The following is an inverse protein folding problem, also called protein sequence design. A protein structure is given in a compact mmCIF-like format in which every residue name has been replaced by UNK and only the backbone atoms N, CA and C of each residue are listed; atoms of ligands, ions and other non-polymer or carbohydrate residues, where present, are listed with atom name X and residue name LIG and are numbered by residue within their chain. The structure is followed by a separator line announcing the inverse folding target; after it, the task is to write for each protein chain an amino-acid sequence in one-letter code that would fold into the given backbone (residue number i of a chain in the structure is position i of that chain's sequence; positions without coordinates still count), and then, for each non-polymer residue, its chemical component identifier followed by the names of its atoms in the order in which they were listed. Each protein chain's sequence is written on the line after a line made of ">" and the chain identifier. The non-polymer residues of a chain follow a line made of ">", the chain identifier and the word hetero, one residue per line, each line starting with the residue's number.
data_IF_508353297367
#
_entry.id   IF_508353297367
#
_cell.length_a   1.000
_cell.length_b   1.000
_cell.length_c   1.000
_cell.angle_alpha   90.00
_cell.angle_beta   90.00
_cell.angle_gamma   90.00
#
_symmetry.space_group_name_H-M   'P 1'
#
loop_
_entity.id
_entity.type
_entity.pdbx_description
1 polymer ?
#
# COMPACT_ATOMS: atom_id res chain seq x y z
N UNK A 1 -5.69 12.49 -53.11
CA UNK A 1 -4.95 11.19 -52.54
C UNK A 1 -3.81 11.58 -51.65
N UNK A 2 -3.61 11.21 -50.62
CA UNK A 2 -4.51 10.75 -49.45
C UNK A 2 -4.29 11.32 -48.39
N UNK A 3 -5.21 11.52 -47.33
CA UNK A 3 -4.15 12.03 -45.71
C UNK A 3 -4.31 11.40 -45.38
N UNK A 4 -3.31 11.85 -44.50
CA UNK A 4 -2.51 11.21 -43.27
C UNK A 4 -3.53 10.92 -42.06
N UNK A 5 -4.38 10.00 -41.97
CA UNK A 5 -4.94 9.44 -40.83
C UNK A 5 -4.47 8.77 -39.90
N UNK A 6 -3.50 9.93 -39.11
CA UNK A 6 -3.27 9.95 -37.93
C UNK A 6 -4.25 8.76 -37.10
N UNK A 7 -4.50 7.92 -37.22
CA UNK A 7 -5.20 7.20 -36.27
C UNK A 7 -4.25 6.61 -35.10
N UNK A 8 -4.81 7.97 -33.87
CA UNK A 8 -4.45 7.74 -32.62
C UNK A 8 -5.30 6.21 -31.89
N UNK A 9 -4.53 5.02 -31.46
CA UNK A 9 -5.09 4.31 -31.04
C UNK A 9 -5.68 4.56 -29.82
N UNK A 10 -6.60 4.94 -28.83
CA UNK A 10 -6.65 5.05 -27.23
C UNK A 10 -6.02 3.99 -26.60
N UNK A 11 -4.94 4.04 -26.08
CA UNK A 11 -4.45 3.55 -25.01
C UNK A 11 -5.28 2.94 -23.79
N UNK A 12 -6.58 2.90 -23.92
CA UNK A 12 -7.65 2.16 -23.23
C UNK A 12 -7.28 0.82 -22.80
N UNK A 13 -6.41 0.64 -21.58
CA UNK A 13 -5.78 -0.26 -21.20
C UNK A 13 -5.92 -0.63 -19.51
N UNK A 14 -6.46 -0.69 -18.93
CA UNK A 14 -6.78 -0.51 -17.05
C UNK A 14 -7.31 -0.28 -16.80
N UNK A 15 -8.60 0.66 -16.95
CA UNK A 15 -9.48 1.02 -16.36
C UNK A 15 -11.27 -0.10 -16.63
N UNK A 16 -11.36 -0.29 -17.90
CA UNK A 16 -12.74 -0.82 -18.65
C UNK A 16 -12.44 -2.14 -17.70
N UNK A 17 -11.96 -3.04 -17.71
CA UNK A 17 -11.82 -3.73 -16.67
C UNK A 17 -12.50 -4.00 -15.26
N UNK A 18 -12.44 -3.14 -14.64
CA UNK A 18 -13.03 -2.51 -13.80
C UNK A 18 -14.05 -2.33 -13.61
N UNK A 19 -15.32 -1.51 -14.50
CA UNK A 19 -16.15 -0.60 -14.29
C UNK A 19 -17.69 -1.57 -14.78
N UNK A 20 -17.65 -2.62 -14.02
CA UNK A 20 -19.91 -2.80 -13.57
C UNK A 20 -20.24 -3.81 -12.69
N UNK A 21 -21.36 -4.32 -12.17
CA UNK A 21 -22.04 -3.65 -11.60
C UNK A 21 -22.36 -4.64 -10.31
N UNK A 22 -22.73 -3.97 -9.14
CA UNK A 22 -22.60 -4.16 -7.53
C UNK A 22 -23.12 -5.94 -8.02
N UNK A 23 -22.87 -6.73 -6.78
CA UNK A 23 -23.37 -7.43 -6.37
C UNK A 23 -22.77 -9.46 -6.91
N UNK A 24 -21.85 -9.48 -7.84
CA UNK A 24 -21.23 -10.80 -8.04
C UNK A 24 -19.74 -10.56 -7.37
N UNK A 25 -19.73 -11.91 -6.53
CA UNK A 25 -17.86 -11.98 -6.20
C UNK A 25 -17.01 -12.18 -7.39
N UNK A 26 -15.42 -11.49 -8.06
CA UNK A 26 -15.16 -11.24 -8.58
C UNK A 26 -14.57 -12.87 -8.60
N UNK A 27 -14.07 -13.93 -9.57
CA UNK A 27 -13.32 -15.06 -9.10
C UNK A 27 -11.44 -14.92 -8.36
N UNK A 28 -11.48 -13.33 -8.62
CA UNK A 28 -10.24 -12.99 -8.26
C UNK A 28 -10.01 -12.61 -6.41
N UNK A 29 -11.53 -11.93 -6.32
CA UNK A 29 -12.13 -11.77 -5.19
C UNK A 29 -11.65 -12.51 -3.48
N UNK A 30 -11.45 -13.65 -3.56
CA UNK A 30 -11.23 -14.29 -2.48
C UNK A 30 -9.57 -14.24 -2.26
N UNK A 31 -8.70 -14.50 -3.96
CA UNK A 31 -6.92 -14.54 -3.43
C UNK A 31 -7.12 -13.09 -3.01
N UNK A 32 -7.07 -11.84 -3.43
CA UNK A 32 -7.28 -10.27 -3.07
C UNK A 32 -7.79 -9.90 -1.74
N UNK A 33 -8.37 -10.81 -1.00
CA UNK A 33 -8.95 -10.60 0.25
C UNK A 33 -8.11 -11.98 1.29
N UNK A 34 -7.95 -12.88 0.50
CA UNK A 34 -6.78 -13.49 1.36
C UNK A 34 -5.64 -12.53 1.89
N UNK A 35 -4.49 -12.20 0.37
CA UNK A 35 -3.80 -11.54 0.63
C UNK A 35 -4.03 -9.56 1.25
N UNK A 36 -4.93 -9.34 1.46
CA UNK A 36 -5.09 -8.27 2.24
C UNK A 36 -5.14 -9.05 3.55
N UNK A 37 -5.71 -10.00 3.99
CA UNK A 37 -5.09 -10.45 5.96
C UNK A 37 -3.68 -10.36 5.89
N UNK A 38 -3.24 -11.22 4.85
CA UNK A 38 -1.58 -11.17 5.24
C UNK A 38 -1.10 -9.88 5.08
N UNK A 39 -1.10 -9.07 4.32
CA UNK A 39 -0.45 -7.85 4.38
C UNK A 39 -1.08 -6.59 5.38
N UNK A 40 -1.80 -7.43 6.30
CA UNK A 40 -2.61 -6.91 7.87
C UNK A 40 -3.28 -6.11 6.95
N UNK A 41 -4.57 -6.08 6.28
CA UNK A 41 -5.52 -5.78 6.45
C UNK A 41 -6.71 -6.11 7.24
N UNK A 42 -7.52 -5.08 8.13
CA UNK A 42 -8.28 -5.03 9.36
C UNK A 42 -9.50 -4.81 8.27
N UNK A 43 -10.61 -5.16 9.36
CA UNK A 43 -12.04 -4.94 8.85
C UNK A 43 -12.63 -3.56 9.11
N UNK A 44 -13.87 -3.25 9.08
CA UNK A 44 -14.09 -2.20 8.99
C UNK A 44 -13.61 -1.21 9.80
N UNK A 45 -13.63 0.27 9.40
CA UNK A 45 -12.65 0.78 9.48
C UNK A 45 -12.49 1.55 11.44
N UNK A 46 -12.02 1.35 11.78
CA UNK A 46 -11.40 1.29 13.63
C UNK A 46 -11.89 3.25 13.50
N UNK A 47 -12.26 3.34 14.85
CA UNK A 47 -12.10 4.99 14.79
C UNK A 47 -10.85 5.75 15.24
N UNK A 48 -9.60 4.75 14.81
CA UNK A 48 -8.38 5.68 15.66
C UNK A 48 -7.32 5.53 14.65
N UNK A 49 -6.61 6.69 13.82
CA UNK A 49 -5.62 6.95 12.80
C UNK A 49 -4.36 5.80 13.19
N UNK A 50 -4.16 5.28 11.78
CA UNK A 50 -4.06 4.34 11.89
C UNK A 50 -2.25 4.25 11.87
N UNK A 51 -1.98 4.12 13.72
CA UNK A 51 -0.17 3.69 13.87
C UNK A 51 -0.64 2.28 14.26
N UNK A 52 0.78 1.98 13.16
CA UNK A 52 1.46 0.70 13.18
C UNK A 52 1.54 0.02 14.60
N UNK A 53 1.05 -0.84 15.34
CA UNK A 53 1.03 -1.32 16.88
C UNK A 53 2.77 -2.23 16.93
N UNK A 54 3.26 -1.94 15.98
CA UNK A 54 4.68 -2.62 16.09
C UNK A 54 6.00 -1.75 15.66
N UNK A 55 5.78 -0.61 14.97
CA UNK A 55 6.38 0.56 14.87
C UNK A 55 6.20 2.08 15.49
N UNK A 56 4.52 2.30 15.83
CA UNK A 56 4.32 3.59 15.88
C UNK A 56 3.78 3.91 15.14
N UNK A 57 4.25 3.99 13.25
CA UNK A 57 4.24 4.54 12.46
C UNK A 57 2.90 4.94 11.82
N UNK A 58 2.56 5.93 11.60
CA UNK A 58 1.24 6.12 11.15
C UNK A 58 1.31 5.33 9.44
N UNK A 59 0.18 4.28 9.25
CA UNK A 59 0.42 3.74 7.61
C UNK A 59 -0.88 4.56 6.85
N UNK A 60 -0.55 4.07 5.58
CA UNK A 60 -1.42 4.93 4.75
C UNK A 60 -2.78 3.97 4.62
N UNK A 61 -3.74 4.12 5.26
CA UNK A 61 -5.18 2.75 5.18
C UNK A 61 -6.16 3.43 3.91
N UNK A 62 -5.80 2.03 2.87
CA UNK A 62 -6.92 1.82 1.59
C UNK A 62 -7.97 1.36 1.97
N UNK A 63 -9.52 1.72 1.46
CA UNK A 63 -10.45 1.01 0.97
C UNK A 63 -10.22 -0.06 0.03
N UNK A 64 -9.84 -1.41 0.23
CA UNK A 64 -10.07 -2.88 -0.52
C UNK A 64 -11.82 -3.00 -1.08
N UNK A 65 -11.53 -3.29 -2.20
CA UNK A 65 -12.57 -4.29 -3.19
C UNK A 65 -13.44 -4.98 -2.24
N UNK A 66 -13.10 -5.38 -1.98
CA UNK A 66 -13.76 -6.66 -0.77
C UNK A 66 -13.83 -6.16 0.53
N UNK A 67 -14.36 -4.90 1.14
CA UNK A 67 -14.38 -4.05 2.07
C UNK A 67 -13.55 -4.14 3.53
N UNK A 68 -12.09 -4.45 3.13
CA UNK A 68 -10.96 -4.39 4.29
C UNK A 68 -10.30 -3.15 3.52
N UNK A 69 -9.70 -3.08 4.65
CA UNK A 69 -8.58 -1.60 5.14
C UNK A 69 -7.43 -2.26 5.13
N UNK A 70 -6.47 -1.80 4.14
CA UNK A 70 -5.02 -2.19 3.70
C UNK A 70 -4.15 -1.63 4.19
N UNK A 71 -3.13 -1.42 5.18
CA UNK A 71 -1.95 -0.41 5.29
C UNK A 71 -1.29 -0.70 4.56
N UNK A 72 -0.84 0.48 3.49
CA UNK A 72 0.17 0.53 2.64
C UNK A 72 1.52 1.39 3.16
N UNK A 73 2.33 1.49 2.94
CA UNK A 73 3.68 2.48 3.33
C UNK A 73 3.16 3.81 2.60
N UNK A 74 3.25 4.71 3.58
CA UNK A 74 2.68 6.28 3.12
C UNK A 74 4.22 6.91 1.67
N UNK A 75 3.75 7.29 1.17
CA UNK A 75 4.30 8.23 -0.08
C UNK A 75 5.39 7.60 -0.71
N UNK A 76 5.56 5.77 -0.63
CA UNK A 76 6.24 5.18 -1.35
C UNK A 76 5.65 4.63 -2.56
N UNK A 77 6.00 4.57 -3.98
CA UNK A 77 5.82 4.42 -5.60
C UNK A 77 6.79 3.77 -5.96
N UNK A 78 6.30 2.55 -6.03
CA UNK A 78 7.46 2.24 -6.61
C UNK A 78 7.30 1.15 -8.01
N UNK A 79 8.59 0.62 -9.04
CA UNK A 79 8.22 -0.09 -9.96
C UNK A 79 7.79 -1.43 -9.93
N UNK A 80 6.31 -1.64 -10.21
CA UNK A 80 5.88 -3.06 -9.65
C UNK A 80 6.48 -4.41 -10.05
N UNK A 81 7.98 -3.84 -11.30
CA UNK A 81 8.83 -5.38 -11.33
C UNK A 81 10.00 -5.40 -10.24
N UNK A 82 10.02 -4.92 -9.23
CA UNK A 82 11.16 -4.65 -8.26
C UNK A 82 10.41 -5.45 -6.70
N UNK A 83 8.69 -5.50 -6.65
CA UNK A 83 7.77 -5.51 -5.59
C UNK A 83 7.60 -7.18 -5.46
N UNK A 84 7.73 -7.90 -5.36
CA UNK A 84 7.07 -9.18 -5.27
C UNK A 84 5.51 -9.35 -5.59
N UNK A 85 5.36 -10.63 -6.49
CA UNK A 85 3.94 -10.89 -7.07
C UNK A 85 3.19 -10.99 -5.18
N UNK A 86 1.69 -10.98 -5.33
CA UNK A 86 1.06 -10.91 -4.20
C UNK A 86 1.41 -9.62 -2.77
N UNK A 87 2.24 -8.93 -3.59
CA UNK A 87 2.65 -7.60 -2.60
C UNK A 87 2.65 -6.20 -2.86
N UNK A 88 1.80 -6.06 -4.78
CA UNK A 88 1.77 -5.23 -5.40
C UNK A 88 0.43 -4.63 -5.60
N UNK A 89 0.78 -3.85 -4.49
CA UNK A 89 -0.90 -2.82 -4.39
C UNK A 89 -1.42 -1.74 -5.24
N UNK A 90 -2.55 -1.56 -5.90
CA UNK A 90 -2.86 -0.16 -6.87
C UNK A 90 -3.98 0.35 -6.30
N UNK A 91 -3.75 1.63 -7.04
CA UNK A 91 -4.87 2.61 -5.71
C UNK A 91 -5.29 3.47 -7.37
N UNK A 92 -6.94 3.07 -7.34
CA UNK A 92 -7.61 3.44 -8.55
C UNK A 92 -8.12 4.94 -8.50
N UNK A 93 -8.98 5.32 -9.49
CA UNK A 93 -9.60 6.85 -9.30
C UNK A 93 -10.68 7.30 -8.10
N UNK A 94 -10.81 5.83 -7.36
CA UNK A 94 -11.83 6.23 -6.40
C UNK A 94 -10.83 6.42 -4.89
N UNK A 95 -10.02 6.33 -5.07
CA UNK A 95 -8.72 5.74 -4.35
C UNK A 95 -8.60 4.37 -3.14
N UNK A 96 -9.60 3.36 -4.40
CA UNK A 96 -9.65 1.77 -3.55
C UNK A 96 -8.61 1.04 -4.12
N UNK A 97 -8.32 0.73 -3.11
CA UNK A 97 -6.80 -0.72 -3.23
C UNK A 97 -6.67 -2.00 -3.83
N UNK A 98 -6.18 -2.32 -4.63
CA UNK A 98 -6.38 -3.89 -4.85
C UNK A 98 -5.52 -4.70 -5.50
N UNK A 99 -4.65 -5.70 -5.63
CA UNK A 99 -3.94 -6.37 -5.16
C UNK A 99 -3.38 -7.06 -6.82
N UNK A 100 -2.27 -7.11 -7.41
CA UNK A 100 -1.71 -7.02 -8.45
C UNK A 100 -1.97 -8.43 -9.24
N UNK A 101 -2.02 -9.55 -7.84
CA UNK A 101 -1.57 -10.90 -7.54
C UNK A 101 -0.18 -11.19 -7.97
N UNK A 102 0.16 -12.66 -7.97
CA UNK A 102 1.72 -13.46 -8.56
C UNK A 102 1.78 -12.91 -10.13
N UNK A 103 0.68 -12.52 -10.73
CA UNK A 103 1.10 -12.59 -12.25
C UNK A 103 2.32 -11.54 -13.03
N UNK A 104 2.84 -11.22 -14.28
CA UNK A 104 3.85 -10.25 -14.10
C UNK A 104 3.07 -9.70 -13.95
N UNK A 105 3.53 -8.18 -13.58
CA UNK A 105 3.72 -7.04 -13.77
C UNK A 105 3.78 -6.08 -15.83
N UNK A 106 2.87 -5.44 -16.02
CA UNK A 106 2.85 -4.84 -17.22
C UNK A 106 3.95 -3.94 -17.24
N UNK A 107 5.09 -3.81 -18.36
CA UNK A 107 5.97 -2.79 -18.56
C UNK A 107 5.46 -1.40 -17.66
N UNK A 108 6.45 -0.99 -16.82
CA UNK A 108 6.48 0.40 -16.41
C UNK A 108 5.24 0.44 -15.30
N UNK A 109 4.59 -0.51 -15.03
CA UNK A 109 3.75 -0.29 -13.93
C UNK A 109 4.35 0.24 -12.21
N UNK A 110 3.20 1.17 -12.09
CA UNK A 110 4.01 1.42 -10.59
C UNK A 110 3.07 0.64 -9.39
N UNK A 111 3.36 0.16 -8.44
CA UNK A 111 2.67 -0.36 -7.21
C UNK A 111 3.22 0.37 -6.05
N UNK A 112 2.36 0.27 -5.06
CA UNK A 112 2.69 0.82 -3.50
C UNK A 112 2.94 -0.93 -3.12
N UNK A 113 3.35 -0.85 -1.72
CA UNK A 113 3.02 -1.63 -1.08
C UNK A 113 2.44 -1.61 0.43
N UNK A 114 2.43 -2.94 1.26
CA UNK A 114 2.17 -2.75 2.45
C UNK A 114 3.21 -2.68 3.34
N UNK A 115 2.85 -1.63 4.49
CA UNK A 115 3.51 -1.37 5.61
C UNK A 115 4.36 -2.30 6.33
N UNK A 116 3.71 -3.27 6.09
CA UNK A 116 4.26 -4.92 6.93
C UNK A 116 5.72 -4.74 6.35
N UNK A 117 6.08 -4.75 5.17
CA UNK A 117 7.17 -4.70 4.28
C UNK A 117 8.18 -4.30 4.82
N UNK A 118 7.74 -2.68 4.86
CA UNK A 118 8.55 -1.63 5.44
C UNK A 118 8.84 -1.19 6.64
N UNK A 119 7.92 -2.01 7.52
CA UNK A 119 7.88 -1.93 9.56
C UNK A 119 9.20 -2.58 10.14
N UNK A 120 9.91 -1.38 10.28
CA UNK A 120 11.26 -1.81 11.48
C UNK A 120 10.39 -2.78 12.66
N UNK A 121 9.53 -2.46 13.39
CA UNK A 121 9.37 -3.46 14.29
C UNK A 121 8.73 -4.90 13.69
N UNK A 122 8.91 -5.40 12.52
CA UNK A 122 8.93 -6.79 12.78
C UNK A 122 10.15 -6.80 12.17
N UNK A 123 10.53 -8.54 12.27
CA UNK A 123 12.39 -8.75 11.30
C UNK A 123 11.61 -9.37 9.51
N UNK A 124 12.77 -9.64 9.36
CA UNK A 124 13.03 -10.17 7.74
C UNK A 124 13.12 -11.30 8.51
N UNK A 125 12.97 -12.52 8.90
CA UNK A 125 12.59 -13.94 9.21
C UNK A 125 11.26 -13.79 9.29
N UNK A 126 10.11 -12.85 9.48
CA UNK A 126 8.78 -13.04 9.75
C UNK A 126 8.22 -12.36 7.86
N UNK A 127 9.17 -11.85 7.14
CA UNK A 127 8.96 -11.04 6.40
C UNK A 127 10.20 -11.25 4.98
N UNK A 128 9.55 -12.04 3.77
CA UNK A 128 10.97 -12.76 3.14
C UNK A 128 11.95 -11.63 2.51
N UNK A 129 12.75 -11.53 2.36
CA UNK A 129 13.83 -9.85 2.24
C UNK A 129 13.92 -9.90 0.69
N UNK A 130 14.39 -8.62 0.32
CA UNK A 130 14.54 -8.33 -0.91
C UNK A 130 15.81 -7.05 -0.56
N UNK A 131 16.62 -6.83 -0.97
CA UNK A 131 17.40 -5.30 -0.80
C UNK A 131 17.28 -4.44 -0.99
N UNK A 132 16.43 -4.08 -1.29
CA UNK A 132 15.90 -2.49 -1.74
C UNK A 132 14.87 -2.21 -0.55
N UNK A 133 14.48 -2.94 0.24
CA UNK A 133 13.73 -3.16 1.26
C UNK A 133 14.18 -2.77 2.72
N UNK A 134 15.58 -2.81 3.08
CA UNK A 134 16.55 -2.81 3.48
C UNK A 134 16.63 -1.49 4.20
N UNK A 135 16.63 -0.54 2.96
CA UNK A 135 16.64 0.88 2.94
C UNK A 135 15.46 1.51 3.55
N UNK A 136 14.41 1.23 2.86
CA UNK A 136 13.00 1.69 2.99
C UNK A 136 12.76 1.40 4.66
N UNK A 137 13.24 -0.08 5.79
CA UNK A 137 12.95 -0.14 6.73
C UNK A 137 14.13 0.72 7.78
N UNK A 138 15.12 0.97 7.32
CA UNK A 138 16.23 1.98 8.04
C UNK A 138 15.62 3.11 7.75
N UNK A 139 14.66 3.76 6.83
CA UNK A 139 14.71 5.12 7.05
C UNK A 139 13.07 5.03 8.10
N UNK A 140 12.27 3.76 7.87
CA UNK A 140 11.17 3.83 8.98
C UNK A 140 11.95 3.70 10.55
N UNK A 141 13.18 3.37 10.74
CA UNK A 141 13.44 3.02 11.71
C UNK A 141 13.91 4.25 12.54
N UNK A 142 14.45 5.42 11.49
CA UNK A 142 14.75 6.67 11.94
C UNK A 142 13.24 7.51 12.49
N UNK A 143 12.51 7.23 11.43
CA UNK A 143 11.03 7.83 11.70
C UNK A 143 10.58 7.73 13.09
N UNK A 144 10.45 6.38 13.25
CA UNK A 144 9.76 5.49 14.15
C UNK A 144 10.65 6.40 15.57
N UNK A 145 12.20 6.45 15.63
CA UNK A 145 12.68 7.05 16.59
C UNK A 145 12.60 8.67 16.99
N UNK A 146 12.51 9.50 15.65
CA UNK A 146 11.90 10.62 15.71
C UNK A 146 10.57 10.75 16.71
N UNK A 147 9.78 9.99 16.01
CA UNK A 147 8.34 9.83 16.37
C UNK A 147 8.40 9.82 18.34
N UNK A 148 9.02 8.79 18.56
CA UNK A 148 9.17 8.18 20.05
C UNK A 148 9.94 9.51 21.09
N UNK A 149 11.28 9.74 20.19
CA UNK A 149 11.66 10.93 21.14
C UNK A 149 10.66 12.51 21.39
N UNK A 150 9.98 12.81 20.00
CA UNK A 150 9.03 14.10 20.41
C UNK A 150 7.62 13.41 21.24
N UNK A 151 7.15 12.13 21.49
CA UNK A 151 6.16 11.90 22.63
C UNK A 151 6.95 11.68 23.50
N UNK A 152 8.07 11.14 24.02
CA UNK A 152 8.79 11.34 25.13
C UNK A 152 9.31 12.33 26.31
N UNK A 153 9.60 13.42 24.77
CA UNK A 153 9.57 14.72 25.51
C UNK A 153 8.58 15.26 26.46
N UNK A 154 8.69 15.63 27.64
CA UNK A 154 7.62 16.33 28.06
C UNK A 154 7.61 17.75 27.83
N UNK A 155 6.34 18.04 27.35
CA UNK A 155 5.53 19.77 27.33
C UNK A 155 5.80 19.95 28.38
N UNK A 156 6.91 20.49 29.33
CA UNK A 156 6.67 21.45 30.15
C UNK A 156 8.12 22.19 30.13
N UNK A 157 7.37 23.43 30.85
CA UNK A 157 8.11 23.97 32.04
C UNK A 157 6.94 24.40 33.11
N UNK A 158 6.21 24.55 34.49
CA UNK A 158 5.39 25.39 34.70
C UNK A 158 6.13 26.43 34.73
N UNK A 159 5.24 27.59 34.47
CA UNK A 159 5.90 29.16 34.76
C UNK A 159 5.81 28.96 36.54
N UNK A 160 7.57 29.41 36.68
CA UNK A 160 7.20 30.07 38.02
C UNK A 160 7.28 31.78 37.86
N UNK A 161 6.47 32.37 38.46
CA UNK A 161 5.67 33.58 38.54
C UNK A 161 4.76 33.73 39.38
#
# INVERSE_FOLDING_TARGET
>A
MGGHDDRSIPSSGSDEQRQRPPGVPRPWENTDRAQALLDGATGPEPPSPPHCPHCGLAGERRPTCTGQHVPLEPGLVLPAHLVPGGHRWHIDSNGVAWNGGFAQPLARARCRIPHQLACPGLSLDEIRPWRWLSAVREENARRARRRADEEGCPKALPDAG
#
